data_IF_680078200227
#
_entry.id   IF_680078200227
#
_cell.length_a   1.000
_cell.length_b   1.000
_cell.length_c   1.000
_cell.angle_alpha   90.00
_cell.angle_beta   90.00
_cell.angle_gamma   90.00
#
_symmetry.space_group_name_H-M   'P 1'
#
loop_
_entity.id
_entity.type
_entity.pdbx_description
1 polymer ?
#
# COMPACT_ATOMS: atom_id res chain seq x y z
N UNK A 1 18.26 21.53 4.52
CA UNK A 1 19.32 20.71 3.15
C UNK A 1 18.31 19.24 3.65
N UNK A 2 19.14 18.44 2.50
CA UNK A 2 19.27 17.30 2.17
C UNK A 2 19.86 16.42 3.41
N UNK A 3 19.94 15.52 4.06
CA UNK A 3 20.67 14.49 4.78
C UNK A 3 21.89 14.21 4.33
N UNK A 4 22.28 13.93 2.95
CA UNK A 4 23.15 13.75 2.05
C UNK A 4 23.87 14.59 2.40
N UNK A 5 23.42 15.72 1.98
CA UNK A 5 24.47 17.27 1.37
C UNK A 5 25.00 17.61 2.43
N UNK A 6 24.98 17.06 3.96
CA UNK A 6 25.36 17.54 5.53
C UNK A 6 27.29 17.16 5.35
N UNK A 7 28.08 17.83 5.45
CA UNK A 7 29.10 17.41 5.68
C UNK A 7 29.58 16.27 6.56
N UNK A 8 30.58 15.08 6.12
CA UNK A 8 30.71 13.75 7.27
C UNK A 8 31.13 14.25 8.89
N UNK A 9 31.82 15.47 8.59
CA UNK A 9 32.05 15.73 10.34
C UNK A 9 30.99 16.22 11.22
N UNK A 10 30.12 17.07 10.17
CA UNK A 10 29.12 17.18 11.22
C UNK A 10 27.71 15.92 11.33
N UNK A 11 27.82 14.95 10.80
CA UNK A 11 27.12 14.08 10.45
C UNK A 11 27.61 13.30 11.78
N UNK A 12 28.83 12.77 12.13
CA UNK A 12 29.53 11.87 13.02
C UNK A 12 29.34 13.12 13.96
N UNK A 13 29.45 14.48 14.43
CA UNK A 13 29.38 15.16 15.57
C UNK A 13 27.48 14.46 15.88
N UNK A 14 26.79 14.52 15.02
CA UNK A 14 25.08 14.51 15.66
C UNK A 14 24.89 12.69 15.89
N UNK A 15 26.26 11.94 15.27
CA UNK A 15 26.08 10.91 15.76
C UNK A 15 26.38 10.31 17.23
N UNK A 16 27.47 11.24 17.80
CA UNK A 16 28.01 11.46 18.92
C UNK A 16 27.28 11.60 19.79
N UNK A 17 26.29 13.02 19.58
CA UNK A 17 25.29 13.78 20.22
C UNK A 17 24.27 12.35 20.62
N UNK A 18 23.57 11.66 19.17
CA UNK A 18 22.89 11.03 19.46
C UNK A 18 23.44 10.07 20.78
N UNK A 19 24.39 9.24 20.71
CA UNK A 19 24.40 8.41 21.69
C UNK A 19 24.97 8.88 22.76
N UNK A 20 25.62 10.23 23.10
CA UNK A 20 25.54 10.86 24.35
C UNK A 20 24.05 11.14 25.13
N UNK A 21 22.75 11.76 24.43
CA UNK A 21 21.91 12.25 25.23
C UNK A 21 21.42 11.65 26.36
N UNK A 22 22.00 10.25 26.20
CA UNK A 22 21.36 9.53 27.37
C UNK A 22 22.13 9.43 28.65
N UNK A 23 23.34 9.82 28.96
CA UNK A 23 24.61 9.91 29.53
C UNK A 23 24.84 8.34 29.74
N UNK A 24 25.57 8.32 28.68
CA UNK A 24 26.20 6.54 29.33
C UNK A 24 27.15 6.51 30.10
N UNK A 25 27.52 5.32 31.07
CA UNK A 25 28.33 5.83 31.53
C UNK A 25 29.57 4.67 30.78
N UNK A 26 29.68 4.27 29.65
CA UNK A 26 30.44 3.43 28.63
C UNK A 26 30.32 3.77 27.29
N UNK A 27 30.86 4.44 26.49
CA UNK A 27 30.83 4.42 25.06
C UNK A 27 31.38 4.14 24.20
N UNK A 28 31.07 3.04 23.37
CA UNK A 28 32.25 2.46 22.18
C UNK A 28 31.89 3.02 20.86
N UNK A 29 33.07 3.79 20.02
CA UNK A 29 33.27 4.27 19.21
C UNK A 29 33.76 3.04 17.85
N UNK A 30 33.22 2.78 16.77
CA UNK A 30 34.08 2.16 15.69
C UNK A 30 34.46 3.37 14.75
N UNK A 31 35.64 3.49 14.65
CA UNK A 31 36.63 4.43 13.66
C UNK A 31 35.93 5.80 13.71
N UNK A 32 35.36 6.71 14.68
CA UNK A 32 34.58 7.78 14.69
C UNK A 32 35.19 9.19 13.79
N UNK A 33 36.46 9.34 12.87
CA UNK A 33 36.74 9.68 12.54
C UNK A 33 37.53 10.03 11.33
N UNK A 34 37.09 8.28 11.04
CA UNK A 34 37.51 7.92 9.39
C UNK A 34 37.12 9.04 8.21
N UNK A 35 37.46 9.31 7.41
CA UNK A 35 37.00 10.36 6.34
C UNK A 35 36.54 11.43 6.67
N UNK A 36 37.17 12.10 8.47
CA UNK A 36 36.81 13.59 8.54
C UNK A 36 38.08 14.28 7.93
N UNK A 37 37.91 15.64 7.59
CA UNK A 37 39.35 16.35 7.37
C UNK A 37 39.73 16.85 9.05
N UNK A 38 41.24 16.73 8.93
CA UNK A 38 42.05 17.57 9.88
C UNK A 38 41.40 18.37 10.99
N UNK A 39 40.70 19.14 10.52
CA UNK A 39 40.73 20.08 11.38
C UNK A 39 38.81 19.79 12.38
N UNK A 40 38.27 19.09 11.80
CA UNK A 40 37.00 18.53 12.35
C UNK A 40 37.47 17.39 12.84
N UNK A 41 38.19 16.58 12.30
CA UNK A 41 38.81 15.22 13.63
C UNK A 41 39.46 15.70 15.22
N UNK A 42 40.25 16.86 15.10
CA UNK A 42 40.55 17.77 16.28
C UNK A 42 39.30 18.01 17.02
N UNK A 43 38.81 18.84 16.10
CA UNK A 43 36.93 19.14 17.33
C UNK A 43 36.53 17.84 17.88
N UNK A 44 36.77 17.22 17.31
CA UNK A 44 35.79 15.65 17.42
C UNK A 44 36.76 14.94 18.81
N UNK A 45 38.03 15.18 18.59
CA UNK A 45 38.61 14.61 19.91
C UNK A 45 38.66 15.48 21.14
N UNK A 46 38.51 16.74 20.96
CA UNK A 46 38.11 17.92 22.17
C UNK A 46 36.90 17.08 22.54
N UNK A 47 35.89 16.96 21.99
CA UNK A 47 34.78 16.46 22.95
C UNK A 47 35.03 14.84 23.49
N UNK A 48 35.55 14.48 22.95
CA UNK A 48 35.76 12.66 23.25
C UNK A 48 36.78 12.93 24.93
N UNK A 49 37.42 13.64 24.85
CA UNK A 49 38.87 13.79 25.99
C UNK A 49 37.75 14.66 26.96
N UNK A 50 36.93 15.74 26.72
CA UNK A 50 36.14 16.71 27.35
C UNK A 50 34.41 15.52 28.25
N UNK A 51 34.31 14.53 27.55
CA UNK A 51 33.38 13.26 27.81
C UNK A 51 34.27 12.28 28.57
N UNK A 52 35.21 12.22 28.75
CA UNK A 52 36.10 11.28 29.41
C UNK A 52 36.32 11.92 30.96
N UNK A 53 36.99 13.19 30.55
CA UNK A 53 38.16 13.93 31.39
C UNK A 53 36.64 14.93 33.12
N UNK A 54 35.75 15.49 31.92
CA UNK A 54 34.64 16.18 32.73
C UNK A 54 33.40 15.61 33.16
N UNK A 55 33.13 14.29 32.33
CA UNK A 55 32.01 13.81 32.19
C UNK A 55 31.55 12.02 32.90
N UNK A 56 33.55 11.65 33.04
CA UNK A 56 33.29 10.44 33.39
C UNK A 56 33.16 9.35 32.78
N UNK A 57 32.95 9.58 31.37
CA UNK A 57 32.53 8.45 30.28
C UNK A 57 33.65 7.50 29.97
N UNK A 58 33.18 6.15 29.71
CA UNK A 58 34.56 4.94 29.64
C UNK A 58 34.32 5.30 27.95
N UNK A 59 35.57 5.37 27.31
CA UNK A 59 35.29 5.28 26.18
C UNK A 59 36.63 4.31 25.32
N UNK A 60 36.02 3.55 24.35
CA UNK A 60 36.18 2.52 23.90
C UNK A 60 36.17 3.35 22.41
N UNK A 61 37.95 2.73 21.62
CA UNK A 61 37.31 3.60 20.54
C UNK A 61 38.61 2.59 19.46
N UNK A 62 38.01 2.29 18.47
CA UNK A 62 38.80 1.77 17.15
C UNK A 62 39.42 2.87 16.25
N UNK A 63 40.63 2.77 16.14
CA UNK A 63 41.55 4.02 14.97
C UNK A 63 42.59 3.25 14.30
N UNK A 64 42.77 3.58 13.04
CA UNK A 64 43.92 2.92 12.24
C UNK A 64 45.12 4.18 12.29
N UNK A 65 44.35 5.22 12.90
CA UNK A 65 45.60 6.55 12.91
C UNK A 65 46.65 6.53 14.39
N UNK A 66 47.64 6.23 14.21
CA UNK A 66 48.61 6.70 15.54
C UNK A 66 48.26 7.95 16.25
N UNK A 67 48.48 8.74 15.58
CA UNK A 67 48.02 10.20 16.32
C UNK A 67 46.88 10.10 17.08
N UNK A 68 45.77 9.39 16.74
CA UNK A 68 44.65 9.58 17.73
C UNK A 68 44.97 8.79 18.55
N UNK A 69 45.49 7.03 18.43
CA UNK A 69 46.08 6.56 19.35
C UNK A 69 47.11 6.96 20.74
N UNK A 70 47.28 7.72 20.25
CA UNK A 70 48.77 8.57 20.97
C UNK A 70 47.82 9.22 22.19
N UNK A 71 46.93 9.87 21.93
CA UNK A 71 45.74 10.46 22.49
C UNK A 71 45.03 10.02 23.79
N UNK A 72 44.74 8.52 23.91
CA UNK A 72 44.31 7.24 24.63
C UNK A 72 44.79 7.27 25.67
N UNK A 73 44.00 7.05 27.12
CA UNK A 73 44.66 6.77 28.26
C UNK A 73 45.61 5.20 28.52
N UNK A 74 44.97 4.25 27.66
CA UNK A 74 45.28 3.06 27.32
C UNK A 74 45.01 2.34 25.49
N UNK A 75 46.10 1.32 25.27
CA UNK A 75 45.90 0.93 23.61
C UNK A 75 46.04 -0.25 23.29
N UNK A 76 45.29 -0.95 22.57
CA UNK A 76 45.34 -2.27 22.30
C UNK A 76 45.99 -2.47 20.86
N UNK A 77 47.05 -3.04 20.64
CA UNK A 77 47.44 -2.89 19.21
C UNK A 77 47.21 -4.73 19.01
N UNK A 78 46.51 -4.50 17.95
CA UNK A 78 45.68 -6.10 17.25
C UNK A 78 46.69 -6.56 15.60
N UNK A 79 46.91 -7.63 15.53
CA UNK A 79 46.83 -8.45 14.15
C UNK A 79 46.25 -9.86 13.83
N UNK A 80 45.57 -10.09 12.97
CA UNK A 80 44.94 -11.49 12.77
C UNK A 80 44.11 -11.98 14.08
N UNK A 81 43.23 -11.19 14.77
CA UNK A 81 42.50 -11.28 15.57
C UNK A 81 43.63 -11.81 17.30
N UNK A 82 44.72 -11.25 17.28
CA UNK A 82 45.54 -10.65 18.56
C UNK A 82 45.88 -10.07 18.82
N UNK A 83 46.15 -9.62 20.06
CA UNK A 83 46.32 -8.59 20.90
C UNK A 83 47.76 -9.08 20.74
N UNK A 84 48.31 -7.97 20.60
CA UNK A 84 50.23 -8.12 20.16
C UNK A 84 50.68 -7.49 21.33
N UNK A 85 50.20 -6.31 22.41
CA UNK A 85 50.34 -5.75 22.86
C UNK A 85 49.58 -4.90 23.56
N UNK A 86 49.41 -4.83 25.04
CA UNK A 86 48.37 -3.53 25.89
C UNK A 86 49.24 -2.35 26.78
N UNK A 87 48.84 -1.12 26.63
CA UNK A 87 49.60 -0.48 27.54
C UNK A 87 49.47 1.03 26.99
N UNK A 88 49.89 1.90 28.14
CA UNK A 88 49.89 3.20 27.52
C UNK A 88 50.85 3.54 25.99
N UNK A 89 50.19 4.57 25.38
CA UNK A 89 51.48 4.81 24.04
C UNK A 89 52.96 4.87 24.32
N UNK A 90 52.91 6.19 25.50
CA UNK A 90 54.05 6.08 26.21
C UNK A 90 54.95 4.86 26.60
N UNK A 91 54.32 3.74 27.71
CA UNK A 91 54.69 2.98 27.66
C UNK A 91 55.77 1.98 26.54
N UNK A 92 54.20 1.99 25.48
CA UNK A 92 54.78 1.06 24.42
C UNK A 92 55.60 1.51 23.46
N UNK A 93 55.13 3.06 23.46
CA UNK A 93 57.10 3.55 22.65
C UNK A 93 57.76 2.84 22.89
N UNK A 94 58.07 3.36 24.53
CA UNK A 94 59.73 2.86 25.18
C UNK A 94 59.90 1.69 24.91
N UNK A 95 59.26 0.53 24.90
CA UNK A 95 59.76 -0.91 24.88
C UNK A 95 60.59 -1.00 23.80
N UNK A 96 59.58 -0.37 22.59
CA UNK A 96 59.81 -1.16 21.18
C UNK A 96 60.02 0.15 19.79
N UNK A 97 61.16 1.25 20.53
CA UNK A 97 61.31 2.37 19.41
C UNK A 97 61.84 3.64 20.01
N UNK A 98 62.46 4.01 19.35
CA UNK A 98 63.46 5.41 19.47
C UNK A 98 62.64 7.03 19.75
N UNK A 99 61.56 6.80 20.15
CA UNK A 99 60.49 7.65 20.90
C UNK A 99 59.01 7.64 20.26
N UNK A 100 59.05 7.50 19.29
CA UNK A 100 57.61 6.71 18.15
C UNK A 100 56.74 5.89 18.07
N UNK A 101 55.26 6.06 18.59
CA UNK A 101 54.02 5.11 18.36
C UNK A 101 53.92 4.01 17.13
N UNK A 102 54.26 5.11 15.98
CA UNK A 102 54.39 4.36 14.97
C UNK A 102 55.70 3.14 14.71
N UNK A 103 56.78 3.19 15.19
CA UNK A 103 57.60 2.47 15.28
C UNK A 103 57.55 1.31 15.87
N UNK A 104 57.08 1.69 17.41
CA UNK A 104 56.73 0.57 17.97
C UNK A 104 56.03 -0.34 18.05
N UNK A 105 55.06 0.42 17.01
CA UNK A 105 53.56 -0.94 15.95
C UNK A 105 54.08 -2.14 15.15
N UNK A 106 55.34 -1.21 14.19
CA UNK A 106 55.89 -2.01 13.19
C UNK A 106 56.74 -2.89 13.81
N UNK A 107 57.74 -3.17 14.78
CA UNK A 107 58.47 -3.57 15.60
C UNK A 107 57.45 -5.00 16.11
N UNK A 108 56.31 -4.48 16.88
CA UNK A 108 55.56 -5.67 17.16
C UNK A 108 54.72 -5.87 16.00
N UNK A 109 54.70 -5.87 14.96
CA UNK A 109 53.96 -6.47 14.26
C UNK A 109 55.30 -7.13 13.22
N UNK A 110 56.26 -6.95 13.28
CA UNK A 110 57.43 -7.71 12.31
C UNK A 110 57.53 -8.85 13.34
N UNK A 111 57.81 -8.43 14.85
CA UNK A 111 57.93 -9.60 15.80
C UNK A 111 56.62 -11.02 15.89
N UNK A 112 55.48 -10.72 15.62
CA UNK A 112 54.16 -11.25 15.31
C UNK A 112 54.15 -11.91 14.33
N UNK A 113 54.82 -11.03 13.14
CA UNK A 113 54.70 -11.88 11.93
C UNK A 113 55.91 -13.09 11.43
N UNK A 114 57.43 -12.67 12.33
CA UNK A 114 58.25 -14.08 12.43
C UNK A 114 58.06 -14.74 13.41
N UNK A 115 57.21 -14.48 14.46
CA UNK A 115 56.86 -15.73 15.15
C UNK A 115 55.60 -16.77 14.83
N UNK A 116 54.85 -16.25 14.21
CA UNK A 116 54.29 -16.95 12.90
C UNK A 116 54.55 -17.84 12.28
N UNK A 117 55.99 -17.10 11.99
CA UNK A 117 56.76 -18.32 10.55
C UNK A 117 57.44 -19.31 11.23
N UNK A 118 57.86 -19.59 13.27
CA UNK A 118 58.43 -20.10 13.80
C UNK A 118 57.35 -20.57 14.83
N UNK A 119 55.95 -20.27 14.97
CA UNK A 119 55.58 -20.98 16.15
C UNK A 119 54.05 -20.86 15.96
N UNK A 120 53.40 -22.67 15.32
CA UNK A 120 52.28 -22.76 15.83
C UNK A 120 52.42 -23.80 17.11
N UNK A 121 52.78 -22.62 17.83
CA UNK A 121 52.21 -23.37 19.47
C UNK A 121 51.78 -21.55 20.27
N UNK A 122 50.04 -22.50 20.76
CA UNK A 122 49.23 -21.51 21.34
C UNK A 122 49.62 -20.66 22.15
N UNK A 123 48.98 -19.25 22.18
CA UNK A 123 49.02 -18.31 23.39
C UNK A 123 48.29 -18.70 24.18
N UNK A 124 48.83 -19.34 24.87
CA UNK A 124 47.58 -19.84 26.67
C UNK A 124 47.13 -18.25 26.65
N UNK A 125 45.67 -17.88 26.44
CA UNK A 125 45.20 -16.92 26.87
C UNK A 125 44.71 -17.42 28.56
N UNK A 126 45.34 -16.27 29.42
CA UNK A 126 45.14 -16.82 30.63
C UNK A 126 44.00 -15.34 30.85
N UNK A 127 42.58 -16.09 31.35
CA UNK A 127 41.27 -15.56 31.58
C UNK A 127 40.98 -14.70 32.19
N UNK A 128 40.76 -13.23 32.24
CA UNK A 128 40.88 -12.07 32.64
C UNK A 128 39.74 -12.52 33.99
N UNK A 129 39.94 -12.98 35.10
CA UNK A 129 39.42 -13.72 36.31
C UNK A 129 37.91 -11.82 36.65
N UNK A 130 36.78 -12.00 35.82
CA UNK A 130 36.58 -10.81 35.87
C UNK A 130 34.98 -11.47 36.83
N UNK A 131 35.33 -10.41 38.28
CA UNK A 131 34.70 -10.59 39.18
C UNK A 131 32.85 -10.10 38.81
N UNK A 132 32.59 -11.73 39.41
CA UNK A 132 30.94 -11.37 39.18
C UNK A 132 29.82 -10.41 39.44
N UNK A 133 30.25 -8.95 38.66
CA UNK A 133 29.43 -7.96 39.23
C UNK A 133 28.07 -8.16 38.95
N UNK A 134 27.10 -7.95 40.10
CA UNK A 134 25.84 -8.59 39.73
C UNK A 134 25.11 -7.48 38.68
N UNK A 135 24.79 -8.53 37.77
CA UNK A 135 24.14 -7.94 36.55
C UNK A 135 23.08 -7.25 36.93
N UNK A 136 23.01 -6.19 36.39
CA UNK A 136 21.90 -4.95 36.73
C UNK A 136 20.83 -5.47 35.85
N UNK A 137 19.49 -5.90 36.53
CA UNK A 137 18.73 -6.02 35.98
C UNK A 137 18.07 -5.05 35.16
N UNK A 138 18.50 -5.66 34.12
CA UNK A 138 17.62 -4.34 32.94
C UNK A 138 15.99 -4.49 33.23
N UNK A 139 15.36 -3.46 33.90
CA UNK A 139 14.58 -3.49 34.63
C UNK A 139 12.96 -3.60 33.51
N UNK A 140 12.18 -4.51 33.90
CA UNK A 140 11.52 -4.93 32.62
C UNK A 140 10.71 -4.09 31.62
N UNK A 141 11.00 -3.87 30.06
CA UNK A 141 10.34 -3.49 28.96
C UNK A 141 9.29 -2.98 28.80
N UNK A 142 8.45 -2.18 30.36
CA UNK A 142 6.59 -2.16 30.28
C UNK A 142 7.08 -1.23 29.01
N UNK A 143 5.84 -1.07 28.44
CA UNK A 143 4.92 -0.91 27.59
C UNK A 143 4.90 0.51 27.78
N UNK A 144 5.08 1.86 26.67
CA UNK A 144 5.21 3.55 27.44
C UNK A 144 4.53 3.98 26.20
N UNK A 145 3.89 5.03 26.76
CA UNK A 145 2.50 5.68 25.41
C UNK A 145 3.60 6.89 25.08
N UNK A 146 4.78 7.07 25.99
CA UNK A 146 5.58 8.42 25.53
C UNK A 146 6.35 8.13 24.42
N UNK A 147 6.87 6.59 24.81
CA UNK A 147 7.98 6.06 23.65
C UNK A 147 6.99 5.75 22.00
N UNK A 148 5.71 4.99 22.35
CA UNK A 148 4.63 5.05 21.11
C UNK A 148 4.71 6.54 20.44
N UNK A 149 4.23 7.68 21.48
CA UNK A 149 4.05 8.86 20.44
C UNK A 149 5.30 9.34 19.64
N UNK A 150 6.41 9.00 20.23
CA UNK A 150 8.04 9.86 19.83
C UNK A 150 8.00 9.01 18.04
N UNK A 151 7.53 7.41 18.68
CA UNK A 151 7.89 6.98 17.54
C UNK A 151 7.07 7.27 16.06
N UNK A 152 5.45 7.41 16.15
CA UNK A 152 4.41 7.67 15.85
C UNK A 152 4.68 9.25 15.27
N UNK A 153 5.59 9.94 16.30
CA UNK A 153 5.46 11.85 15.66
C UNK A 153 6.82 11.47 14.46
N UNK A 154 7.79 10.95 14.82
CA UNK A 154 8.53 10.96 14.12
C UNK A 154 8.49 10.30 12.33
N UNK A 155 7.44 9.14 12.35
CA UNK A 155 7.25 8.82 11.37
C UNK A 155 5.99 9.14 10.52
N UNK A 156 5.17 10.00 11.46
CA UNK A 156 4.27 11.41 11.09
C UNK A 156 5.66 12.32 9.94
N UNK A 157 6.57 12.81 10.32
CA UNK A 157 6.99 13.66 10.42
C UNK A 157 8.08 13.26 8.76
N UNK A 158 8.12 11.93 9.02
CA UNK A 158 8.93 11.33 7.24
C UNK A 158 8.05 11.80 6.93
N UNK A 159 6.65 11.00 6.57
CA UNK A 159 5.16 10.46 5.81
C UNK A 159 5.28 12.49 4.70
N UNK A 160 5.18 13.53 6.71
CA UNK A 160 4.89 14.67 5.67
C UNK A 160 5.81 15.54 4.85
N UNK A 161 6.74 15.11 4.68
CA UNK A 161 8.24 15.47 4.41
C UNK A 161 8.76 14.42 2.58
N UNK A 162 7.57 13.78 2.69
CA UNK A 162 7.83 12.26 1.37
C UNK A 162 5.95 12.78 0.32
N UNK A 163 6.89 14.06 -0.37
CA UNK A 163 5.58 13.81 -1.18
C UNK A 163 5.39 12.50 -2.37
N UNK A 164 6.05 12.00 -2.57
CA UNK A 164 5.57 11.39 -3.67
C UNK A 164 4.62 10.10 -2.55
N UNK A 165 5.13 9.51 -1.53
CA UNK A 165 4.01 8.69 -0.35
C UNK A 165 2.81 9.48 -0.37
N UNK A 166 2.96 10.89 0.24
CA UNK A 166 1.88 11.56 0.52
C UNK A 166 0.50 11.70 -1.06
N UNK A 167 1.29 12.00 -1.93
CA UNK A 167 0.44 12.14 -3.45
C UNK A 167 -0.25 10.83 -3.55
N UNK A 168 0.82 9.77 -3.75
CA UNK A 168 0.11 8.77 -4.00
C UNK A 168 -0.68 8.08 -3.11
N UNK A 169 -0.80 8.44 -1.70
CA UNK A 169 -2.04 7.87 -0.33
C UNK A 169 -2.83 8.81 -0.93
N UNK A 170 -3.04 9.76 -1.06
CA UNK A 170 -4.21 10.73 -1.12
C UNK A 170 -5.04 11.26 -2.72
N UNK A 171 -4.14 11.21 -3.06
CA UNK A 171 -4.59 11.56 -5.07
C UNK A 171 -4.88 10.05 -5.56
N UNK A 172 -3.78 9.28 -5.47
CA UNK A 172 -3.94 7.69 -6.24
C UNK A 172 -5.63 7.19 -6.18
N UNK A 173 -6.02 7.13 -4.68
CA UNK A 173 -7.43 6.61 -4.76
C UNK A 173 -8.48 7.59 -5.28
N UNK A 174 -8.56 8.68 -5.57
CA UNK A 174 -9.74 9.45 -6.33
C UNK A 174 -9.26 9.61 -7.55
N UNK A 175 -8.03 9.50 -8.20
CA UNK A 175 -8.22 9.25 -9.37
C UNK A 175 -8.47 7.90 -10.06
N UNK A 176 -8.54 7.14 -9.28
CA UNK A 176 -8.91 5.50 -9.25
C UNK A 176 -10.37 5.74 -9.39
N UNK A 177 -10.94 5.86 -8.32
CA UNK A 177 -12.81 6.24 -8.17
C UNK A 177 -12.95 7.03 -9.30
N UNK A 178 -12.46 8.16 -9.77
CA UNK A 178 -13.18 9.10 -10.84
C UNK A 178 -12.84 7.91 -12.15
N UNK A 179 -11.60 7.28 -12.22
CA UNK A 179 -11.80 6.61 -13.91
C UNK A 179 -12.41 5.23 -13.72
N UNK A 180 -12.79 4.38 -12.62
CA UNK A 180 -13.78 3.59 -12.25
C UNK A 180 -15.39 4.06 -12.24
N UNK A 181 -15.82 5.16 -11.62
CA UNK A 181 -16.59 5.86 -10.94
C UNK A 181 -17.21 6.21 -12.54
N UNK A 182 -16.25 6.69 -13.78
CA UNK A 182 -17.28 7.35 -15.10
C UNK A 182 -16.70 6.49 -15.80
N UNK A 183 -15.49 5.90 -16.09
CA UNK A 183 -14.95 5.20 -17.06
C UNK A 183 -15.37 3.63 -17.34
N UNK A 184 -16.19 2.73 -16.49
CA UNK A 184 -16.71 2.08 -16.23
C UNK A 184 -18.61 2.33 -16.08
N UNK A 185 -19.20 2.04 -16.98
CA UNK A 185 -20.37 2.51 -16.66
C UNK A 185 -21.22 0.97 -17.88
N UNK A 186 -21.85 0.10 -17.28
CA UNK A 186 -22.74 -0.76 -17.84
C UNK A 186 -24.32 -0.18 -17.90
N UNK A 187 -24.40 0.69 -17.70
CA UNK A 187 -25.77 1.58 -17.42
C UNK A 187 -26.40 2.05 -19.07
N UNK A 188 -27.42 1.56 -18.99
CA UNK A 188 -28.67 1.20 -20.20
C UNK A 188 -29.25 2.63 -20.64
N UNK A 189 -28.56 3.49 -20.84
CA UNK A 189 -29.10 5.33 -21.19
C UNK A 189 -28.58 5.49 -22.52
N UNK A 190 -29.86 5.83 -23.54
CA UNK A 190 -29.63 6.33 -24.67
C UNK A 190 -29.20 5.70 -25.58
N UNK A 191 -29.59 4.29 -26.25
CA UNK A 191 -29.02 3.13 -26.76
C UNK A 191 -29.33 3.63 -28.23
N UNK A 192 -28.46 4.24 -28.55
CA UNK A 192 -28.75 4.19 -30.26
C UNK A 192 -29.87 3.01 -31.07
N UNK A 193 -30.78 3.14 -31.47
CA UNK A 193 -31.20 2.07 -31.96
C UNK A 193 -32.18 2.76 -33.65
N UNK A 194 -31.87 1.71 -34.10
CA UNK A 194 -32.84 1.65 -35.84
C UNK A 194 -33.62 0.40 -35.99
N UNK A 195 -35.38 0.79 -36.88
CA UNK A 195 -35.60 0.24 -36.94
C UNK A 195 -36.14 -0.15 -38.63
N UNK A 196 -36.52 -1.29 -38.68
CA UNK A 196 -37.07 -1.40 -40.08
C UNK A 196 -38.31 -2.44 -39.95
N UNK A 197 -39.28 -1.51 -40.58
CA UNK A 197 -40.81 -1.98 -40.35
C UNK A 197 -41.10 -1.98 -41.41
N UNK A 198 -41.04 -2.94 -41.13
CA UNK A 198 -42.19 -3.77 -42.92
C UNK A 198 -43.39 -3.61 -43.24
N UNK A 199 -44.34 -3.45 -41.84
CA UNK A 199 -45.48 -3.88 -41.40
C UNK A 199 -46.30 -2.37 -42.06
N UNK A 200 -45.72 -1.62 -41.89
CA UNK A 200 -46.28 0.20 -41.69
C UNK A 200 -47.62 0.31 -40.70
N UNK A 201 -48.19 -0.93 -40.39
CA UNK A 201 -49.50 -0.95 -39.67
C UNK A 201 -49.36 0.04 -38.79
N UNK A 202 -50.78 0.42 -38.04
CA UNK A 202 -51.18 1.07 -37.01
C UNK A 202 -50.38 0.54 -35.67
N UNK A 203 -50.62 -0.73 -35.58
CA UNK A 203 -50.00 -1.86 -34.69
C UNK A 203 -48.22 -1.76 -34.31
N UNK A 204 -47.96 -1.67 -35.39
CA UNK A 204 -46.65 -1.28 -35.68
C UNK A 204 -45.81 -0.11 -35.27
N UNK A 205 -46.36 0.98 -35.40
CA UNK A 205 -46.30 2.25 -35.09
C UNK A 205 -46.72 2.58 -33.43
N UNK A 206 -47.32 2.22 -33.34
CA UNK A 206 -48.10 2.12 -31.83
C UNK A 206 -47.02 1.25 -31.25
N UNK A 207 -46.90 0.11 -30.91
CA UNK A 207 -45.48 -0.17 -30.89
C UNK A 207 -43.99 0.29 -30.94
N UNK A 208 -43.65 0.77 -31.72
CA UNK A 208 -42.64 2.04 -31.98
C UNK A 208 -42.94 3.31 -30.90
N UNK A 209 -43.59 3.58 -31.15
CA UNK A 209 -44.23 4.56 -30.30
C UNK A 209 -43.75 4.86 -28.96
N UNK A 210 -44.38 3.45 -28.09
CA UNK A 210 -43.42 3.10 -27.31
C UNK A 210 -42.06 2.98 -26.61
N UNK A 211 -41.32 2.77 -27.87
CA UNK A 211 -39.99 2.46 -27.86
C UNK A 211 -39.45 4.10 -27.42
N UNK A 212 -39.58 5.19 -28.69
CA UNK A 212 -39.73 6.71 -28.75
C UNK A 212 -39.72 7.27 -27.31
N UNK A 213 -40.91 6.42 -26.62
CA UNK A 213 -41.79 7.67 -25.84
C UNK A 213 -40.69 7.08 -24.13
N UNK A 214 -39.71 6.20 -24.27
CA UNK A 214 -39.07 5.91 -23.29
C UNK A 214 -37.46 6.26 -23.11
N UNK A 215 -37.09 6.78 -21.95
CA UNK A 215 -35.52 6.69 -21.67
C UNK A 215 -34.39 5.96 -21.80
N UNK A 216 -34.57 5.20 -22.65
CA UNK A 216 -33.47 3.89 -22.63
C UNK A 216 -33.18 3.67 -24.09
N UNK A 217 -33.80 4.15 -24.67
CA UNK A 217 -34.07 3.72 -26.73
C UNK A 217 -33.66 5.33 -27.10
N UNK A 218 -33.09 6.02 -27.95
CA UNK A 218 -32.52 7.13 -28.97
C UNK A 218 -32.80 6.43 -30.41
N UNK A 219 -33.43 6.90 -31.04
CA UNK A 219 -33.89 6.27 -32.40
C UNK A 219 -33.12 7.52 -33.32
N UNK A 220 -32.37 6.29 -33.96
CA UNK A 220 -31.52 6.65 -35.45
C UNK A 220 -32.36 6.59 -36.62
N UNK A 221 -31.96 7.15 -37.89
CA UNK A 221 -32.62 6.86 -39.20
C UNK A 221 -32.76 5.71 -39.16
N UNK A 222 -34.27 5.68 -39.98
CA UNK A 222 -34.90 4.27 -40.01
C UNK A 222 -33.94 3.24 -41.00
N UNK A 223 -33.91 2.03 -40.92
CA UNK A 223 -33.00 1.43 -41.54
C UNK A 223 -33.89 0.57 -43.00
N UNK A 224 -32.99 0.72 -44.16
CA UNK A 224 -33.66 0.74 -45.18
C UNK A 224 -33.65 -0.82 -45.34
N UNK A 225 -32.58 -1.72 -45.03
CA UNK A 225 -32.73 -3.43 -45.29
C UNK A 225 -32.07 -3.89 -43.92
N UNK A 226 -32.53 -5.27 -43.64
CA UNK A 226 -31.79 -6.31 -42.97
C UNK A 226 -29.78 -6.28 -42.99
N UNK A 227 -29.97 -5.83 -44.67
CA UNK A 227 -28.29 -5.85 -44.39
C UNK A 227 -27.62 -4.30 -43.69
N UNK A 228 -28.83 -3.30 -44.28
CA UNK A 228 -28.23 -1.87 -43.44
C UNK A 228 -28.44 -1.77 -42.19
N UNK A 229 -29.58 -2.37 -41.23
CA UNK A 229 -29.15 -2.67 -39.65
C UNK A 229 -28.00 -3.64 -39.35
N UNK A 230 -27.75 -4.67 -39.84
CA UNK A 230 -26.38 -5.59 -39.72
C UNK A 230 -25.42 -4.80 -40.01
N UNK A 231 -24.77 -3.92 -41.07
CA UNK A 231 -23.79 -3.13 -41.27
C UNK A 231 -23.86 -1.85 -40.21
N UNK A 232 -24.97 -1.11 -39.72
CA UNK A 232 -25.19 -0.19 -38.61
C UNK A 232 -24.43 -0.55 -37.58
N UNK A 233 -25.03 -1.72 -36.74
CA UNK A 233 -24.08 -2.75 -35.82
C UNK A 233 -23.20 -2.69 -35.48
N UNK A 234 -22.33 -3.31 -37.13
CA UNK A 234 -20.89 -3.74 -36.96
C UNK A 234 -19.87 -2.28 -37.10
N UNK A 235 -20.77 -1.23 -37.78
CA UNK A 235 -20.07 0.21 -37.92
C UNK A 235 -20.13 0.81 -36.21
N UNK A 236 -21.03 0.23 -35.61
CA UNK A 236 -21.37 0.66 -33.79
C UNK A 236 -22.03 2.21 -34.19
N UNK A 237 -23.05 2.59 -34.93
CA UNK A 237 -23.26 3.45 -35.54
C UNK A 237 -25.02 3.13 -34.38
N UNK A 238 -25.77 1.86 -34.35
CA UNK A 238 -26.55 1.29 -33.24
C UNK A 238 -26.24 0.13 -32.28
N UNK A 239 -26.62 0.19 -31.66
CA UNK A 239 -26.58 -1.13 -30.80
C UNK A 239 -27.47 -2.24 -30.56
N UNK A 240 -28.67 -1.69 -31.07
CA UNK A 240 -30.13 -2.50 -31.15
C UNK A 240 -30.84 -1.90 -32.67
N UNK A 241 -31.02 -3.37 -33.32
CA UNK A 241 -31.42 -3.28 -34.56
C UNK A 241 -33.30 -4.15 -34.10
N UNK A 242 -34.16 -3.35 -34.53
CA UNK A 242 -35.42 -3.70 -34.49
C UNK A 242 -36.09 -4.15 -36.01
N UNK A 243 -36.57 -5.45 -36.30
CA UNK A 243 -37.00 -5.64 -37.49
C UNK A 243 -38.70 -6.02 -37.30
N UNK A 244 -39.51 -5.85 -37.68
CA UNK A 244 -41.05 -5.78 -37.71
C UNK A 244 -41.66 -6.63 -39.03
N UNK A 245 -41.81 -7.81 -39.47
CA UNK A 245 -42.09 -8.80 -40.38
C UNK A 245 -43.61 -7.83 -40.91
N UNK A 246 -43.41 -8.15 -42.54
CA UNK A 246 -44.45 -7.67 -42.85
C UNK A 246 -45.87 -8.29 -42.35
N UNK A 247 -47.13 -7.93 -42.33
CA UNK A 247 -47.88 -8.73 -41.95
C UNK A 247 -48.31 -8.73 -40.27
N UNK A 248 -47.51 -7.64 -39.21
CA UNK A 248 -47.28 -7.71 -38.31
C UNK A 248 -48.72 -7.50 -37.72
N UNK A 249 -49.46 -6.45 -37.96
CA UNK A 249 -50.67 -5.76 -37.13
C UNK A 249 -51.70 -6.60 -37.26
N UNK A 250 -51.64 -7.36 -38.58
CA UNK A 250 -52.96 -8.14 -39.20
C UNK A 250 -52.77 -9.38 -38.52
N UNK A 251 -51.73 -9.71 -38.48
CA UNK A 251 -51.81 -11.40 -37.43
C UNK A 251 -51.73 -11.08 -36.04
N UNK A 252 -51.20 -10.25 -35.81
CA UNK A 252 -51.78 -9.51 -34.32
C UNK A 252 -53.06 -9.59 -33.47
N UNK A 253 -53.56 -8.68 -34.71
CA UNK A 253 -55.20 -8.85 -34.49
C UNK A 253 -56.36 -10.15 -34.89
N UNK A 254 -55.29 -11.23 -35.55
CA UNK A 254 -56.16 -12.39 -35.71
C UNK A 254 -55.93 -13.16 -34.50
N UNK A 255 -54.96 -12.88 -33.90
CA UNK A 255 -54.72 -13.37 -32.25
C UNK A 255 -53.75 -14.53 -32.94
N UNK A 256 -52.79 -14.16 -33.83
CA UNK A 256 -51.41 -14.99 -34.18
C UNK A 256 -50.72 -14.60 -33.67
N UNK A 257 -49.58 -15.12 -33.29
CA UNK A 257 -48.46 -14.78 -32.66
C UNK A 257 -47.22 -14.14 -33.46
N UNK A 258 -47.09 -12.89 -34.24
CA UNK A 258 -45.83 -12.72 -35.07
C UNK A 258 -44.28 -12.43 -34.19
N UNK A 259 -43.53 -12.64 -35.21
CA UNK A 259 -42.19 -12.69 -34.49
C UNK A 259 -41.65 -11.48 -34.63
N UNK A 260 -40.81 -10.64 -33.61
CA UNK A 260 -40.27 -9.53 -34.24
C UNK A 260 -38.96 -9.72 -33.96
N UNK A 261 -38.00 -9.27 -35.02
CA UNK A 261 -36.48 -9.76 -35.39
C UNK A 261 -35.83 -8.62 -34.27
N UNK A 262 -34.70 -9.49 -33.53
CA UNK A 262 -34.10 -7.94 -32.60
C UNK A 262 -32.47 -8.72 -32.71
N UNK A 263 -31.87 -7.69 -33.58
CA UNK A 263 -30.66 -7.77 -33.42
C UNK A 263 -29.77 -6.69 -32.72
N UNK A 264 -28.65 -7.44 -31.56
CA UNK A 264 -28.45 -6.96 -30.57
C UNK A 264 -26.44 -7.19 -30.77
N UNK A 265 -25.98 -5.73 -30.39
CA UNK A 265 -24.59 -5.69 -30.50
C UNK A 265 -24.47 -6.41 -29.19
N UNK A 266 -23.74 -7.45 -28.73
CA UNK A 266 -23.58 -8.42 -27.29
C UNK A 266 -22.31 -8.25 -27.41
N UNK A 267 -21.14 -7.31 -27.86
CA UNK A 267 -19.91 -7.42 -27.75
C UNK A 267 -19.49 -7.32 -26.36
N UNK A 268 -20.36 -6.55 -25.51
CA UNK A 268 -20.54 -6.31 -23.93
C UNK A 268 -22.25 -7.57 -23.50
N UNK A 269 -21.84 -8.45 -23.11
CA UNK A 269 -22.51 -9.20 -22.95
C UNK A 269 -24.17 -8.70 -21.70
N UNK A 270 -23.39 -7.94 -20.71
CA UNK A 270 -24.25 -7.16 -19.70
C UNK A 270 -25.46 -6.60 -20.22
N UNK A 271 -24.93 -5.24 -21.24
CA UNK A 271 -25.12 -4.76 -21.91
C UNK A 271 -26.36 -4.49 -23.10
N UNK A 272 -25.81 -5.48 -23.39
CA UNK A 272 -26.43 -6.58 -24.89
C UNK A 272 -28.00 -7.38 -23.80
N UNK A 273 -27.42 -8.30 -23.03
CA UNK A 273 -28.60 -9.06 -22.06
C UNK A 273 -29.62 -8.12 -21.21
N UNK A 274 -29.10 -6.77 -20.49
CA UNK A 274 -29.78 -5.61 -20.36
C UNK A 274 -30.92 -5.10 -21.10
N UNK A 275 -30.21 -4.70 -22.09
CA UNK A 275 -31.36 -4.40 -23.67
C UNK A 275 -31.83 -4.88 -24.10
N UNK A 276 -32.45 -6.25 -23.78
CA UNK A 276 -33.31 -7.46 -24.56
C UNK A 276 -33.98 -6.90 -24.00
N UNK A 277 -33.59 -7.07 -21.98
CA UNK A 277 -34.80 -7.12 -20.99
C UNK A 277 -35.69 -6.12 -21.11
N UNK A 278 -35.56 -4.80 -21.33
CA UNK A 278 -36.02 -3.95 -21.65
C UNK A 278 -36.85 -3.71 -22.83
N UNK A 279 -36.48 -4.31 -24.63
CA UNK A 279 -37.22 -4.47 -25.71
C UNK A 279 -38.03 -5.55 -25.54
N UNK A 280 -37.76 -6.41 -24.40
CA UNK A 280 -39.07 -7.53 -24.14
C UNK A 280 -40.25 -7.01 -23.11
N UNK A 281 -39.71 -6.02 -22.27
CA UNK A 281 -40.45 -5.68 -21.27
C UNK A 281 -41.46 -4.50 -22.03
N UNK A 282 -40.54 -3.63 -22.98
CA UNK A 282 -41.81 -2.33 -23.26
C UNK A 282 -42.78 -3.50 -23.99
N UNK A 283 -42.34 -4.95 -24.86
CA UNK A 283 -43.03 -5.09 -26.19
C UNK A 283 -43.98 -6.03 -25.22
N UNK A 284 -43.99 -6.87 -23.95
CA UNK A 284 -44.84 -7.44 -23.03
C UNK A 284 -46.18 -6.16 -22.60
N UNK A 285 -45.45 -5.22 -22.33
CA UNK A 285 -46.49 -4.08 -21.75
C UNK A 285 -47.63 -3.83 -22.92
N UNK A 286 -47.06 -3.49 -24.16
CA UNK A 286 -48.18 -3.04 -25.17
C UNK A 286 -48.38 -3.84 -25.75
N UNK A 287 -48.32 -5.42 -25.02
CA UNK A 287 -49.29 -6.26 -25.72
C UNK A 287 -50.59 -6.27 -24.47
N UNK A 288 -50.04 -6.12 -23.10
CA UNK A 288 -50.77 -6.20 -22.40
C UNK A 288 -51.88 -4.69 -21.93
N UNK A 289 -51.53 -3.52 -22.99
CA UNK A 289 -52.29 -2.55 -22.64
C UNK A 289 -53.58 -2.75 -24.22
N UNK A 290 -52.57 -3.22 -25.05
CA UNK A 290 -53.51 -3.25 -26.58
C UNK A 290 -54.47 -4.32 -26.63
N UNK A 291 -53.83 -5.66 -25.88
CA UNK A 291 -54.63 -6.97 -25.98
C UNK A 291 -55.01 -7.56 -24.67
N UNK A 292 -55.55 -6.63 -23.64
CA UNK A 292 -56.00 -7.26 -22.13
C UNK A 292 -56.69 -8.86 -22.07
N UNK A 293 -57.75 -9.08 -23.19
CA UNK A 293 -58.35 -10.05 -23.61
C UNK A 293 -57.74 -11.22 -24.03
N UNK A 294 -56.08 -11.02 -24.61
CA UNK A 294 -55.34 -12.25 -25.20
C UNK A 294 -54.58 -12.87 -24.44
N UNK A 295 -54.03 -11.67 -23.35
CA UNK A 295 -53.13 -12.00 -22.29
C UNK A 295 -53.95 -12.81 -21.22
N UNK A 296 -54.38 -13.95 -21.11
CA UNK A 296 -54.32 -14.86 -19.63
C UNK A 296 -53.57 -15.52 -18.98
N UNK A 297 -52.68 -14.51 -18.31
CA UNK A 297 -51.48 -15.01 -17.48
C UNK A 297 -52.03 -15.08 -15.93
N UNK A 298 -52.75 -16.43 -16.01
CA UNK A 298 -52.68 -16.79 -14.34
C UNK A 298 -51.82 -16.57 -13.32
N UNK A 299 -50.97 -15.87 -13.38
CA UNK A 299 -49.92 -15.21 -12.66
C UNK A 299 -48.85 -14.49 -12.86
N UNK A 300 -48.65 -13.44 -12.28
CA UNK A 300 -47.51 -12.23 -12.21
C UNK A 300 -46.53 -12.77 -11.24
N UNK A 301 -45.84 -13.06 -11.95
CA UNK A 301 -44.13 -12.61 -11.30
C UNK A 301 -43.30 -11.43 -11.11
N UNK A 302 -43.68 -10.44 -9.90
CA UNK A 302 -43.09 -8.91 -9.79
C UNK A 302 -41.79 -8.93 -9.20
N UNK A 303 -40.60 -8.84 -9.95
CA UNK A 303 -39.25 -9.05 -9.38
C UNK A 303 -38.96 -7.60 -8.71
N UNK A 304 -39.06 -7.96 -7.77
CA UNK A 304 -38.20 -6.63 -7.04
C UNK A 304 -37.01 -6.92 -6.25
N UNK A 305 -35.99 -6.11 -6.96
CA UNK A 305 -34.20 -6.43 -6.35
C UNK A 305 -34.22 -5.37 -4.85
N UNK A 306 -33.41 -5.92 -4.33
CA UNK A 306 -33.87 -5.44 -2.35
C UNK A 306 -32.57 -4.41 -2.38
N UNK A 307 -31.18 -4.17 -3.32
CA UNK A 307 -30.72 -3.38 -3.89
C UNK A 307 -30.39 -2.78 -4.94
N UNK A 308 -30.22 -1.19 -5.67
CA UNK A 308 -30.51 -1.21 -6.54
C UNK A 308 -30.84 -0.99 -7.31
N UNK A 309 -31.92 -1.33 -7.28
CA UNK A 309 -33.72 -1.40 -8.08
C UNK A 309 -33.79 -0.54 -9.35
N UNK A 310 -32.88 0.01 -9.30
CA UNK A 310 -32.74 0.93 -10.67
C UNK A 310 -31.55 0.34 -11.45
N UNK A 311 -30.99 -0.49 -11.18
CA UNK A 311 -29.73 -1.09 -12.07
C UNK A 311 -28.87 0.00 -12.46
N UNK A 312 -28.30 0.81 -11.73
CA UNK A 312 -27.27 1.53 -12.41
C UNK A 312 -25.92 1.14 -11.50
N UNK A 313 -24.88 0.95 -12.50
CA UNK A 313 -23.38 0.27 -12.19
C UNK A 313 -23.26 1.41 -10.89
N UNK A 314 -23.29 3.10 -10.60
CA UNK A 314 -22.72 3.63 -10.02
C UNK A 314 -22.68 3.13 -8.56
N UNK A 315 -23.88 2.29 -8.38
CA UNK A 315 -24.55 2.09 -7.17
C UNK A 315 -23.60 0.77 -6.41
N UNK A 316 -23.22 -0.09 -7.66
CA UNK A 316 -22.38 -1.20 -7.56
C UNK A 316 -21.13 -0.69 -7.62
N UNK A 317 -20.48 -0.04 -8.56
CA UNK A 317 -18.82 0.04 -8.73
C UNK A 317 -17.98 1.57 -7.24
N UNK A 318 -18.85 1.67 -7.17
CA UNK A 318 -18.40 3.61 -5.99
C UNK A 318 -17.86 2.61 -5.06
N UNK A 319 -18.61 1.67 -4.11
CA UNK A 319 -19.05 1.35 -3.31
C UNK A 319 -17.73 -0.02 -2.90
N UNK A 320 -17.36 -0.73 -4.28
CA UNK A 320 -16.42 -1.46 -4.57
C UNK A 320 -15.16 -1.02 -4.66
N UNK A 321 -15.03 0.04 -4.98
CA UNK A 321 -13.44 0.48 -5.48
C UNK A 321 -13.07 1.13 -3.90
N UNK A 322 -14.01 1.12 -3.53
CA UNK A 322 -13.58 1.68 -1.85
C UNK A 322 -13.00 0.48 -1.20
N UNK A 323 -13.44 -0.95 -1.11
CA UNK A 323 -12.96 -1.79 -0.69
C UNK A 323 -12.06 -1.93 -1.23
N UNK A 324 -11.43 -2.23 -2.40
CA UNK A 324 -10.33 -2.37 -3.41
C UNK A 324 -9.17 -1.13 -2.94
N UNK A 325 -9.47 -0.11 -3.12
CA UNK A 325 -8.68 1.13 -2.75
C UNK A 325 -8.06 1.10 -1.42
N UNK A 326 -8.73 0.69 -0.18
CA UNK A 326 -8.69 0.89 1.17
C UNK A 326 -7.88 -0.30 1.29
N UNK A 327 -8.16 -1.78 0.85
CA UNK A 327 -7.28 -2.78 0.77
C UNK A 327 -5.82 -2.61 0.58
N UNK A 328 -5.41 -2.03 -0.59
CA UNK A 328 -4.28 -1.97 -1.12
C UNK A 328 -3.44 -1.04 -0.88
N UNK A 329 -3.89 -0.12 -0.99
CA UNK A 329 -2.82 1.34 -0.61
C UNK A 329 -2.66 1.65 0.50
N UNK A 330 -3.19 1.60 2.00
CA UNK A 330 -2.89 1.33 3.34
C UNK A 330 -1.45 0.01 3.89
N UNK A 331 -2.12 -1.12 3.03
CA UNK A 331 -1.26 -2.30 3.26
C UNK A 331 0.23 -1.95 2.84
N UNK A 332 -0.08 -1.59 1.13
CA UNK A 332 1.12 -0.97 0.44
C UNK A 332 2.55 -0.25 1.09
N UNK A 333 1.74 0.69 1.96
CA UNK A 333 2.14 1.66 2.22
C UNK A 333 2.99 1.81 3.54
N UNK A 334 2.07 0.58 4.58
CA UNK A 334 2.92 0.48 5.75
C UNK A 334 3.73 -0.95 5.49
N UNK A 335 4.20 -1.78 4.62
CA UNK A 335 4.55 -2.57 3.99
C UNK A 335 5.76 -1.51 3.62
N UNK A 336 6.01 -1.06 3.03
CA UNK A 336 7.04 0.25 2.61
C UNK A 336 7.45 0.42 3.72
N UNK A 337 6.96 1.54 4.46
CA UNK A 337 7.66 1.94 5.93
C UNK A 337 8.07 1.06 6.67
N UNK A 338 8.08 0.28 6.77
CA UNK A 338 8.97 -0.60 7.70
C UNK A 338 9.97 -1.64 6.66
N UNK A 339 9.77 -1.51 5.35
CA UNK A 339 11.07 -2.38 4.70
C UNK A 339 12.18 -1.36 4.64
N UNK A 340 11.43 0.29 4.56
CA UNK A 340 12.76 1.28 4.05
C UNK A 340 13.58 0.78 5.02
N UNK A 341 13.24 0.62 6.03
CA UNK A 341 14.53 0.85 7.39
C UNK A 341 15.41 -0.66 7.49
N UNK A 342 14.68 -1.62 6.83
CA UNK A 342 15.56 -2.69 7.04
C UNK A 342 16.68 -2.53 5.51
N UNK A 343 15.99 -2.05 4.77
CA UNK A 343 17.08 -1.74 3.19
C UNK A 343 18.00 -0.21 3.84
N UNK A 344 17.45 0.08 4.44
CA UNK A 344 18.44 1.07 4.85
C UNK A 344 19.78 0.99 6.38
N UNK A 345 18.69 -0.45 6.77
CA UNK A 345 19.84 -0.94 8.42
C UNK A 345 19.51 -0.10 9.30
N UNK A 346 18.79 0.97 9.38
CA UNK A 346 18.35 1.88 9.98
C UNK A 346 17.11 0.92 11.44
N UNK A 347 16.83 0.07 10.97
CA UNK A 347 16.31 -0.87 12.09
C UNK A 347 17.31 -1.69 13.14
N UNK A 348 18.87 -1.43 12.38
CA UNK A 348 19.59 -1.96 13.93
C UNK A 348 19.64 -1.17 14.84
N UNK A 349 19.42 0.21 14.78
CA UNK A 349 19.25 0.88 16.19
C UNK A 349 18.00 0.83 16.82
N UNK A 350 17.05 0.19 16.23
CA UNK A 350 16.13 -0.53 17.05
C UNK A 350 16.62 -1.30 18.33
N UNK A 351 17.66 -2.29 18.20
CA UNK A 351 17.94 -3.08 18.74
C UNK A 351 19.37 -2.23 20.35
N UNK A 352 18.93 -1.02 19.80
CA UNK A 352 20.07 -0.32 20.69
C UNK A 352 19.16 0.46 21.68
N UNK A 353 18.00 1.21 21.16
CA UNK A 353 16.27 1.69 21.74
C UNK A 353 15.97 0.95 22.98
N UNK A 354 15.34 1.49 24.50
CA UNK A 354 14.06 0.62 25.27
C UNK A 354 12.87 0.26 24.65
N UNK A 355 12.90 0.29 23.35
CA UNK A 355 11.32 0.76 22.85
C UNK A 355 11.25 -1.62 22.33
N UNK A 356 9.86 -1.38 23.16
CA UNK A 356 9.51 -2.58 22.57
C UNK A 356 8.69 -2.71 21.33
N UNK A 357 8.62 -4.32 20.86
CA UNK A 357 7.83 -5.04 19.63
C UNK A 357 6.40 -3.80 19.53
N UNK A 358 5.91 -3.95 20.28
CA UNK A 358 4.82 -2.97 19.89
C UNK A 358 4.49 -1.49 19.80
N UNK A 359 5.27 -1.49 20.49
CA UNK A 359 5.66 0.62 20.46
C UNK A 359 6.29 0.36 19.02
N UNK A 360 6.88 -0.28 18.66
CA UNK A 360 7.63 0.14 17.82
C UNK A 360 6.32 0.00 16.35
N UNK A 361 5.73 -0.79 15.89
CA UNK A 361 4.69 -1.72 15.25
C UNK A 361 3.43 -0.50 15.41
N UNK A 362 2.97 -0.86 16.39
CA UNK A 362 1.79 0.61 16.41
C UNK A 362 2.38 1.98 16.30
N UNK A 363 3.41 2.52 16.50
CA UNK A 363 4.06 3.69 16.36
C UNK A 363 4.33 4.03 14.91
N UNK A 364 4.65 2.97 14.18
CA UNK A 364 4.56 3.26 12.32
C UNK A 364 3.02 3.09 11.61
N UNK A 365 2.23 2.21 12.40
CA UNK A 365 1.52 1.89 12.15
C UNK A 365 0.30 3.05 12.35
N UNK A 366 0.02 4.08 13.44
CA UNK A 366 -0.86 5.08 13.59
C UNK A 366 -1.21 6.35 12.56
N UNK A 367 0.38 6.76 11.56
CA UNK A 367 0.34 7.78 10.51
C UNK A 367 -0.20 7.51 9.67
N UNK A 368 -0.29 6.18 9.42
CA UNK A 368 -0.89 5.56 8.15
C UNK A 368 -2.11 5.28 8.32
N UNK A 369 -2.96 5.07 9.68
CA UNK A 369 -4.62 4.82 9.86
C UNK A 369 -4.99 5.69 9.74
N UNK A 370 -4.96 6.87 10.12
CA UNK A 370 -4.78 8.54 10.20
C UNK A 370 -4.87 8.82 8.42
N UNK A 371 -4.09 8.46 8.00
CA UNK A 371 -4.03 8.59 6.07
C UNK A 371 -4.75 8.35 5.57
N UNK A 372 -4.94 6.45 5.79
CA UNK A 372 -5.71 6.03 4.92
C UNK A 372 -7.49 6.49 5.53
N UNK A 373 -8.00 6.72 6.59
CA UNK A 373 -9.42 7.10 7.78
C UNK A 373 -9.38 8.50 6.54
N UNK A 374 -8.54 9.16 6.44
CA UNK A 374 -8.68 11.07 5.79
C UNK A 374 -9.15 10.57 4.45
N UNK A 375 -8.26 9.47 3.66
CA UNK A 375 -8.75 9.34 2.32
C UNK A 375 -10.39 8.32 2.20
N UNK A 376 -10.64 7.80 3.41
CA UNK A 376 -11.50 7.43 2.91
C UNK A 376 -12.63 8.37 3.38
N UNK A 377 -12.63 9.19 3.89
CA UNK A 377 -13.57 10.49 4.44
C UNK A 377 -13.43 11.11 3.17
N UNK A 378 -12.52 11.82 2.35
CA UNK A 378 -12.70 11.96 1.15
C UNK A 378 -13.20 11.28 -0.28
N UNK A 379 -13.07 9.85 -0.08
CA UNK A 379 -13.25 9.17 -1.05
C UNK A 379 -15.26 9.13 -0.60
N UNK A 380 -15.70 8.93 0.70
CA UNK A 380 -17.01 9.09 0.82
C UNK A 380 -17.66 10.55 0.26
N UNK A 381 -17.34 11.61 0.78
CA UNK A 381 -17.37 12.61 0.44
C UNK A 381 -17.77 13.03 -1.42
N UNK A 382 -17.06 12.39 -2.56
CA UNK A 382 -16.81 12.22 -3.35
C UNK A 382 -18.14 11.28 -3.95
N UNK A 383 -18.08 10.06 -3.15
CA UNK A 383 -19.40 9.18 -3.33
C UNK A 383 -20.91 9.65 -3.03
N UNK A 384 -20.79 11.16 -2.06
CA UNK A 384 -22.47 11.10 -1.95
C UNK A 384 -22.20 12.45 -2.86
N UNK A 385 -21.44 13.39 -2.52
CA UNK A 385 -21.37 14.75 -3.64
C UNK A 385 -20.84 14.43 -5.26
N UNK A 386 -20.35 13.70 -5.73
CA UNK A 386 -20.06 13.46 -6.83
C UNK A 386 -20.80 12.54 -7.50
N UNK A 387 -20.90 11.48 -7.09
CA UNK A 387 -21.75 10.31 -8.09
C UNK A 387 -23.25 10.25 -7.64
N UNK A 388 -23.35 11.06 -6.47
CA UNK A 388 -24.74 10.81 -6.02
C UNK A 388 -25.02 9.48 -4.83
N UNK A 389 -24.10 8.42 -4.66
CA UNK A 389 -24.27 7.80 -4.22
C UNK A 389 -24.96 7.98 -2.30
N UNK A 390 -25.86 8.09 -1.74
CA UNK A 390 -26.05 8.16 -0.77
C UNK A 390 -25.71 7.03 0.03
N UNK A 391 -25.56 7.44 1.54
CA UNK A 391 -25.47 6.36 2.44
C UNK A 391 -26.58 5.59 3.16
N UNK A 392 -26.94 4.72 2.73
CA UNK A 392 -28.12 4.04 3.46
C UNK A 392 -27.96 3.18 4.68
N UNK A 393 -28.44 3.71 6.06
CA UNK A 393 -28.47 2.97 7.15
C UNK A 393 -27.54 3.66 8.19
N UNK A 394 -26.70 3.37 9.35
CA UNK A 394 -25.83 3.95 10.05
C UNK A 394 -24.89 4.14 9.40
N UNK A 395 -24.54 5.97 9.69
CA UNK A 395 -22.83 6.43 9.50
C UNK A 395 -22.37 6.37 10.97
N UNK A 396 -22.39 5.97 11.88
CA UNK A 396 -21.58 5.97 12.90
C UNK A 396 -21.26 3.91 12.64
N UNK A 397 -22.03 3.09 12.11
CA UNK A 397 -20.97 1.73 11.98
C UNK A 397 -20.61 1.80 10.75
N UNK A 398 -21.01 2.72 9.76
CA UNK A 398 -19.46 2.94 8.96
C UNK A 398 -18.37 3.29 9.37
N UNK A 399 -18.36 4.66 9.91
CA UNK A 399 -17.28 5.28 10.24
C UNK A 399 -16.34 4.31 10.85
N UNK A 400 -17.20 3.81 12.05
CA UNK A 400 -15.90 2.08 13.20
C UNK A 400 -15.69 1.30 12.29
N UNK A 401 -16.70 0.69 11.17
CA UNK A 401 -16.43 -0.28 10.57
C UNK A 401 -15.25 0.02 9.86
N UNK A 402 -15.09 1.43 8.83
CA UNK A 402 -14.10 1.56 8.41
C UNK A 402 -12.91 2.03 8.92
N UNK A 403 -12.75 2.46 10.31
CA UNK A 403 -11.89 2.29 10.98
C UNK A 403 -11.33 1.34 11.43
N UNK A 404 -11.71 0.14 11.91
CA UNK A 404 -11.09 -0.77 11.97
C UNK A 404 -10.74 -1.55 10.91
N UNK A 405 -11.25 -1.15 9.80
CA UNK A 405 -10.57 -2.39 8.43
C UNK A 405 -9.43 -1.69 8.29
N UNK A 406 -9.21 0.03 8.26
CA UNK A 406 -7.85 0.40 7.89
C UNK A 406 -7.24 0.17 8.81
N UNK A 407 -7.32 -0.42 10.01
CA UNK A 407 -6.53 -0.80 11.20
C UNK A 407 -6.09 -2.05 10.51
N UNK A 408 -7.30 -2.78 10.31
CA UNK A 408 -6.36 -4.60 10.24
C UNK A 408 -5.61 -4.51 8.63
N UNK A 409 -5.88 -3.63 7.41
CA UNK A 409 -5.24 -3.44 6.19
C UNK A 409 -4.10 -3.30 6.59
N UNK A 410 -3.43 -1.94 7.14
CA UNK A 410 -2.49 -1.26 7.64
C UNK A 410 -1.50 -2.31 8.42
N UNK A 411 -2.58 -3.19 9.12
CA UNK A 411 -1.65 -3.93 10.07
C UNK A 411 -1.39 -5.54 8.85
N UNK A 412 -1.86 -5.50 8.53
CA UNK A 412 -1.36 -6.51 6.92
C UNK A 412 -0.25 -5.86 6.23
N UNK A 413 0.04 -5.03 5.98
CA UNK A 413 1.23 -4.44 4.94
C UNK A 413 2.42 -4.40 6.08
N UNK A 414 2.40 -4.32 7.42
CA UNK A 414 3.29 -4.61 8.42
C UNK A 414 3.53 -6.28 8.36
N UNK A 415 2.29 -6.76 8.40
CA UNK A 415 2.99 -8.32 8.37
C UNK A 415 3.49 -8.86 7.27
N UNK A 416 3.12 -8.13 5.78
CA UNK A 416 3.73 -8.53 4.47
C UNK A 416 4.94 -8.07 4.59
N UNK A 417 5.36 -6.68 5.22
CA UNK A 417 6.86 -6.49 5.31
C UNK A 417 7.60 -7.41 6.14
N UNK A 418 7.52 -8.54 6.99
CA UNK A 418 8.38 -9.77 7.59
C UNK A 418 8.98 -10.37 6.53
N UNK A 419 8.13 -10.73 5.14
CA UNK A 419 8.77 -11.84 4.35
C UNK A 419 9.65 -10.65 3.36
N UNK A 420 9.68 -9.43 3.04
CA UNK A 420 9.99 -9.10 2.57
C UNK A 420 11.32 -8.10 2.50
N UNK A 421 12.90 -8.15 1.70
CA UNK A 421 13.45 -7.84 2.13
C UNK A 421 14.08 -6.22 1.33
N UNK A 422 13.14 -6.10 -0.14
CA UNK A 422 13.20 -4.73 -0.63
C UNK A 422 11.76 -4.17 -0.52
N UNK A 423 12.01 -2.83 -0.88
CA UNK A 423 10.56 -1.98 -1.03
C UNK A 423 10.23 -2.71 -2.53
N UNK A 424 10.33 -2.51 -2.99
CA UNK A 424 9.33 -2.69 -4.94
C UNK A 424 8.64 -4.12 -4.14
N UNK A 425 9.51 -5.01 -3.82
CA UNK A 425 9.20 -6.15 -3.80
C UNK A 425 7.98 -6.65 -2.82
N UNK A 426 8.31 -5.78 -1.38
CA UNK A 426 6.86 -5.10 -0.30
C UNK A 426 5.67 -4.82 -0.87
N UNK A 427 6.10 -3.88 -2.02
CA UNK A 427 4.78 -3.25 -2.50
C UNK A 427 3.96 -4.13 -3.34
N UNK A 428 4.54 -4.63 -4.51
CA UNK A 428 4.21 -5.98 -5.14
C UNK A 428 3.46 -7.06 -4.19
N UNK A 429 4.02 -7.35 -3.35
CA UNK A 429 3.52 -8.35 -2.68
C UNK A 429 2.21 -8.10 -1.68
N UNK A 430 2.29 -7.06 -1.08
CA UNK A 430 1.61 -6.27 -0.40
C UNK A 430 -0.04 -6.21 -1.10
N UNK A 431 0.34 -5.58 -2.85
CA UNK A 431 -0.91 -5.54 -3.71
C UNK A 431 -1.15 -6.97 -3.44
N UNK A 432 -0.46 -7.63 -4.64
CA UNK A 432 -1.19 -8.84 -5.20
C UNK A 432 -1.62 -9.80 -3.78
N UNK A 433 -1.12 -9.93 -2.77
CA UNK A 433 -1.67 -10.60 -1.82
C UNK A 433 -3.09 -9.79 -1.14
N UNK A 434 -3.29 -8.84 -1.46
CA UNK A 434 -4.18 -7.72 -1.08
C UNK A 434 -5.30 -7.84 -2.11
N UNK A 435 -5.14 -7.61 -3.42
CA UNK A 435 -5.98 -7.30 -4.33
C UNK A 435 -6.92 -9.02 -4.86
N UNK A 436 -6.08 -9.73 -5.02
CA UNK A 436 -6.61 -11.54 -5.30
C UNK A 436 -7.71 -11.17 -4.57
N UNK A 437 -7.72 -11.66 -2.78
CA UNK A 437 -8.93 -11.79 -2.61
C UNK A 437 -9.77 -10.67 -2.23
N UNK A 438 -9.58 -9.47 -2.27
CA UNK A 438 -10.78 -8.62 -2.26
C UNK A 438 -11.49 -8.68 -3.85
N UNK A 439 -10.69 -8.91 -4.95
CA UNK A 439 -11.57 -8.86 -5.89
C UNK A 439 -12.51 -10.06 -6.08
N UNK A 440 -11.90 -11.03 -5.91
CA UNK A 440 -12.37 -12.30 -5.99
C UNK A 440 -13.52 -12.90 -4.60
N UNK A 441 -13.51 -12.50 -3.88
CA UNK A 441 -13.88 -12.76 -2.31
C UNK A 441 -14.75 -11.91 -1.68
N UNK A 442 -14.33 -10.42 -1.98
CA UNK A 442 -15.02 -9.25 -1.18
C UNK A 442 -16.91 -9.39 -1.61
N UNK A 443 -17.18 -9.94 -2.18
CA UNK A 443 -18.10 -9.61 -3.54
C UNK A 443 -17.92 -8.76 -4.19
N UNK A 444 -17.06 -7.91 -4.62
CA UNK A 444 -17.05 -7.20 -5.43
C UNK A 444 -17.32 -7.83 -7.16
N UNK A 445 -16.62 -9.25 -7.83
CA UNK A 445 -17.36 -9.34 -8.95
C UNK A 445 -18.22 -10.53 -8.61
N UNK A 446 -18.23 -11.42 -7.38
CA UNK A 446 -19.21 -12.22 -7.50
C UNK A 446 -19.78 -12.31 -5.93
N UNK A 447 -21.31 -12.21 -5.83
CA UNK A 447 -21.73 -11.70 -4.64
C UNK A 447 -21.39 -12.86 -3.37
N UNK A 448 -20.73 -12.40 -2.55
CA UNK A 448 -20.75 -13.74 -1.13
C UNK A 448 -21.21 -14.73 -0.86
N UNK A 449 -22.66 -14.66 -0.99
CA UNK A 449 -23.31 -15.50 -1.05
C UNK A 449 -24.06 -16.61 -1.48
N UNK A 450 -23.44 -16.37 -2.95
CA UNK A 450 -23.20 -17.36 -4.02
C UNK A 450 -21.73 -17.91 -4.03
N UNK A 451 -20.80 -18.14 -3.34
CA UNK A 451 -19.22 -18.67 -3.24
C UNK A 451 -19.92 -19.91 -2.37
N UNK A 452 -19.21 -20.90 -2.29
CA UNK A 452 -18.83 -22.01 -2.12
C UNK A 452 -17.73 -22.77 -1.70
N UNK A 453 -17.71 -23.78 -1.10
CA UNK A 453 -16.86 -24.37 -0.34
C UNK A 453 -15.95 -23.51 0.33
N UNK A 454 -14.35 -23.53 -0.49
CA UNK A 454 -13.23 -22.78 0.35
C UNK A 454 -13.66 -21.33 -0.14
N UNK A 455 -13.76 -20.82 -1.23
CA UNK A 455 -14.52 -19.62 -1.67
C UNK A 455 -15.29 -18.84 -0.36
N UNK A 456 -16.28 -19.61 0.04
CA UNK A 456 -16.89 -18.98 1.37
C UNK A 456 -16.30 -18.71 2.89
N UNK A 457 -15.18 -19.88 2.88
CA UNK A 457 -14.55 -19.45 4.12
C UNK A 457 -13.63 -18.42 3.68
N UNK A 458 -13.12 -17.79 2.61
CA UNK A 458 -12.10 -16.62 2.62
C UNK A 458 -13.07 -15.62 2.37
N UNK A 459 -14.27 -15.25 1.55
CA UNK A 459 -14.87 -14.59 2.25
C UNK A 459 -15.91 -13.86 2.91
#
# INVERSE_FOLDING_TARGET
QQPDALPLGIKQRLQLAVAVIHKPEVLILDEPTSGVDPIARDQFWQYLIDLSRNSGVTIFISTHFMNEAERCDRISLMHAGRVLAVGSPHDLAAEHGDGSLEEAFVAYLTEATAQTAESTAEAQESPLEIAPQPRATIGGRHFSTRRLWAYTRRETMELLRDPIRLTFALVGPLILLLAFGYGISFDVENLPYAVLDQDQSLESRTLLANFEGSNYFEMEEPASSEADLVNRLKTGEIVVGLEIPPDFGRDLLAGRQPEINLLLDAALPFRGETAAGYVNGIAAQYMVEQFPSLITRPYSVVTRMRYNQSFKSVYAIVPSVFTLVLTMIPAMLTAVGVVREKEYGSIANFRSTPVTRLEFLLGKQGPYVVLAYVNFLTLLAMAVFLFGVSVTGSVTALLAGSLLFVVATTGFGILVSSFTKTQVAAMFAAAVISIVPAVNFSGLLVPVSSLSGGGQAVG
#
